data_IF_699453290456
#
_entry.id   IF_699453290456
#
_cell.length_a   1.000
_cell.length_b   1.000
_cell.length_c   1.000
_cell.angle_alpha   90.00
_cell.angle_beta   90.00
_cell.angle_gamma   90.00
#
_symmetry.space_group_name_H-M   'P 1'
#
loop_
_entity.id
_entity.type
_entity.pdbx_description
1 polymer ?
#
# COMPACT_ATOMS: atom_id res chain seq x y z
N UNK A 1 13.00 16.92 -9.22
CA UNK A 1 11.66 17.01 -8.59
C UNK A 1 11.56 15.68 -7.71
N UNK A 2 11.14 15.59 -6.75
CA UNK A 2 11.12 14.17 -6.08
C UNK A 2 9.60 13.80 -5.92
N UNK A 3 9.26 12.71 -6.66
CA UNK A 3 7.98 12.63 -6.56
C UNK A 3 7.41 11.17 -5.84
N UNK A 4 6.47 10.83 -4.91
CA UNK A 4 6.04 10.03 -4.08
C UNK A 4 4.61 9.10 -5.04
N UNK A 5 4.88 8.28 -5.63
CA UNK A 5 3.47 7.45 -6.08
C UNK A 5 2.69 6.59 -5.23
N UNK A 6 1.60 6.71 -4.80
CA UNK A 6 0.80 5.90 -4.22
C UNK A 6 -0.60 5.84 -5.01
N UNK A 7 -0.65 4.39 -4.87
CA UNK A 7 -1.77 4.43 -6.22
C UNK A 7 -2.92 2.89 -4.89
N UNK A 8 -4.23 2.92 -5.62
CA UNK A 8 -4.84 1.70 -5.23
C UNK A 8 -5.78 1.08 -6.23
N UNK A 9 -5.92 0.02 -6.25
CA UNK A 9 -6.84 -0.93 -7.05
C UNK A 9 -7.96 -1.77 -6.58
N UNK A 10 -9.06 -2.50 -6.66
CA UNK A 10 -9.97 -2.78 -6.28
C UNK A 10 -9.66 -4.12 -6.50
N UNK A 11 -9.58 -5.51 -5.84
CA UNK A 11 -9.09 -6.42 -6.57
C UNK A 11 -9.90 -7.39 -7.72
N UNK A 12 -10.88 -7.25 -7.92
CA UNK A 12 -12.20 -7.14 -8.68
C UNK A 12 -13.24 -6.35 -8.90
N UNK A 13 -14.05 -6.17 -10.58
CA UNK A 13 -15.21 -5.46 -10.15
C UNK A 13 -15.82 -4.98 -9.15
N UNK A 14 -16.03 -6.02 -8.75
CA UNK A 14 -17.08 -5.52 -7.45
C UNK A 14 -16.34 -5.89 -6.10
N UNK A 15 -15.52 -5.55 -6.04
CA UNK A 15 -14.55 -5.29 -4.63
C UNK A 15 -14.17 -6.24 -3.71
N UNK A 16 -14.88 -7.88 -3.75
CA UNK A 16 -15.09 -8.82 -2.49
C UNK A 16 -13.94 -9.83 -2.87
N UNK A 17 -13.07 -9.46 -3.69
CA UNK A 17 -12.06 -10.59 -4.00
C UNK A 17 -11.16 -10.88 -3.13
N UNK A 18 -11.37 -12.23 -2.29
CA UNK A 18 -10.40 -12.36 -1.24
C UNK A 18 -11.12 -11.64 0.29
N UNK A 19 -12.24 -11.23 0.09
CA UNK A 19 -12.58 -10.63 0.80
C UNK A 19 -13.16 -12.07 2.38
N UNK A 20 -13.08 -11.75 3.70
CA UNK A 20 -13.88 -12.80 4.53
C UNK A 20 -15.27 -13.21 4.70
N UNK A 21 -16.00 -11.81 4.45
CA UNK A 21 -17.54 -11.84 4.99
C UNK A 21 -17.99 -11.61 3.63
N UNK A 22 -17.71 -11.06 2.73
CA UNK A 22 -18.69 -10.74 1.25
C UNK A 22 -17.98 -11.73 0.34
N UNK A 23 -18.64 -12.83 -0.09
CA UNK A 23 -18.19 -13.87 -1.50
C UNK A 23 -18.25 -12.70 -2.61
N UNK A 24 -17.08 -12.73 -3.33
CA UNK A 24 -17.25 -12.58 -4.86
C UNK A 24 -18.04 -12.83 -5.52
N UNK A 25 -18.58 -12.45 -6.32
CA UNK A 25 -19.49 -12.64 -7.33
C UNK A 25 -18.88 -12.77 -9.14
N UNK A 26 -17.83 -12.07 -8.78
CA UNK A 26 -17.34 -12.53 -10.12
C UNK A 26 -16.55 -13.66 -10.63
N UNK A 27 -17.01 -13.73 -11.81
CA UNK A 27 -16.28 -14.70 -12.66
C UNK A 27 -14.79 -15.19 -12.69
N UNK A 28 -14.04 -15.62 -12.73
CA UNK A 28 -12.53 -15.90 -13.20
C UNK A 28 -12.27 -15.16 -14.51
N UNK A 29 -12.71 -15.47 -15.59
CA UNK A 29 -12.84 -14.14 -16.87
C UNK A 29 -12.60 -12.79 -16.44
N UNK A 30 -13.55 -12.69 -15.62
CA UNK A 30 -14.26 -10.89 -15.14
C UNK A 30 -12.91 -10.55 -14.03
N UNK A 31 -12.42 -11.36 -13.31
CA UNK A 31 -11.09 -10.60 -12.54
C UNK A 31 -10.56 -10.47 -13.44
N UNK A 32 -10.02 -11.74 -14.44
CA UNK A 32 -8.29 -11.59 -15.38
C UNK A 32 -8.78 -10.38 -16.00
N UNK A 33 -9.73 -10.29 -16.67
CA UNK A 33 -10.27 -8.72 -17.31
C UNK A 33 -9.80 -7.77 -17.05
N UNK A 34 -10.62 -7.72 -15.38
CA UNK A 34 -9.82 -6.07 -14.71
C UNK A 34 -8.67 -6.10 -14.39
N UNK A 35 -8.45 -7.02 -13.90
CA UNK A 35 -6.51 -6.80 -13.55
C UNK A 35 -5.66 -6.64 -14.68
N UNK A 36 -5.99 -6.86 -16.03
CA UNK A 36 -5.88 -6.84 -16.91
C UNK A 36 -5.42 -5.65 -17.62
N UNK A 37 -6.45 -4.20 -16.90
CA UNK A 37 -6.43 -3.08 -17.49
C UNK A 37 -5.16 -2.50 -17.19
N UNK A 38 -4.46 -2.23 -15.92
CA UNK A 38 -2.98 -2.04 -16.06
C UNK A 38 -2.03 -2.96 -16.13
N UNK A 39 -0.98 -2.46 -17.15
CA UNK A 39 0.13 -3.20 -17.80
C UNK A 39 0.90 -4.03 -16.96
N UNK A 40 1.37 -5.21 -17.04
CA UNK A 40 2.55 -5.65 -16.19
C UNK A 40 3.47 -5.01 -16.32
N UNK A 41 4.05 -4.45 -17.07
CA UNK A 41 5.34 -3.54 -17.44
C UNK A 41 5.35 -2.22 -16.30
N UNK A 42 3.95 -1.60 -16.08
CA UNK A 42 3.81 -1.00 -15.17
C UNK A 42 3.73 -1.73 -13.41
N UNK A 43 3.00 -2.15 -13.74
CA UNK A 43 3.22 -3.07 -11.90
C UNK A 43 4.43 -3.63 -11.65
N UNK A 44 5.31 -4.02 -12.66
CA UNK A 44 6.83 -4.57 -12.25
C UNK A 44 7.49 -2.74 -12.03
N UNK A 45 7.05 -1.71 -11.72
CA UNK A 45 7.66 -0.69 -11.62
C UNK A 45 7.65 -0.30 -10.55
N UNK A 46 6.65 -0.87 -9.54
CA UNK A 46 6.15 -0.28 -8.14
C UNK A 46 6.99 -1.25 -6.93
N UNK A 47 7.97 -0.41 -6.60
CA UNK A 47 7.71 -1.10 -5.47
C UNK A 47 7.85 -1.87 -4.55
N UNK A 48 6.58 -1.22 -3.84
CA UNK A 48 5.70 -2.31 -2.70
C UNK A 48 4.37 -2.20 -3.12
N UNK A 49 4.02 -3.74 -3.38
CA UNK A 49 2.67 -4.28 -3.31
C UNK A 49 1.81 -4.71 -1.63
N UNK A 50 0.87 -4.58 -1.77
CA UNK A 50 0.35 -4.35 0.06
C UNK A 50 -1.47 -4.64 -0.53
N UNK A 51 -2.00 -5.61 0.06
CA UNK A 51 -3.01 -6.14 -0.12
C UNK A 51 -3.84 -5.59 1.44
N UNK A 52 -4.94 -4.55 0.97
CA UNK A 52 -5.41 -4.10 2.24
C UNK A 52 -7.07 -4.59 1.92
N UNK A 53 -7.48 -5.06 3.37
CA UNK A 53 -8.57 -5.53 3.82
C UNK A 53 -9.00 -4.72 3.95
N UNK A 54 -10.64 -4.89 3.79
CA UNK A 54 -12.11 -4.45 4.56
C UNK A 54 -11.77 -3.92 5.90
N UNK A 55 -12.08 -2.74 5.97
CA UNK A 55 -11.96 -2.60 7.60
C UNK A 55 -13.57 -2.43 8.05
N UNK A 56 -13.40 -3.19 9.54
CA UNK A 56 -14.99 -3.59 9.84
C UNK A 56 -15.24 -2.02 10.11
N UNK A 57 -17.11 -1.73 10.10
CA UNK A 57 -17.44 -0.85 9.88
C UNK A 57 -17.93 -0.22 11.89
N UNK A 58 -17.60 -1.13 12.75
CA UNK A 58 -17.36 -0.99 13.99
C UNK A 58 -15.83 0.01 14.41
N UNK A 59 -14.92 -0.23 13.47
CA UNK A 59 -13.35 0.13 13.40
C UNK A 59 -13.28 1.64 12.83
N UNK A 60 -14.53 1.66 12.08
CA UNK A 60 -14.19 3.11 11.09
C UNK A 60 -15.12 3.91 11.86
N UNK A 61 -16.25 3.57 13.12
CA UNK A 61 -16.83 4.52 13.77
C UNK A 61 -16.37 4.15 15.51
N UNK A 62 -15.03 3.61 15.72
CA UNK A 62 -14.64 3.78 16.71
C UNK A 62 -14.12 4.95 17.55
N UNK A 63 -14.46 5.58 18.70
CA UNK A 63 -13.54 7.22 19.10
C UNK A 63 -13.10 6.27 20.16
N UNK A 64 -12.21 5.49 20.23
CA UNK A 64 -10.68 5.49 20.92
C UNK A 64 -9.96 6.29 20.17
N UNK A 65 -9.12 7.15 20.86
CA UNK A 65 -7.90 7.72 20.31
C UNK A 65 -7.03 6.56 19.51
N UNK A 66 -6.78 6.89 18.33
CA UNK A 66 -5.49 5.90 17.77
C UNK A 66 -4.02 6.56 18.48
N UNK A 67 -3.56 5.79 18.08
CA UNK A 67 -1.86 6.09 18.23
C UNK A 67 -1.78 7.34 17.69
N UNK A 68 -0.94 8.66 18.29
CA UNK A 68 -1.21 9.66 18.34
C UNK A 68 0.46 9.77 17.10
N UNK A 69 0.15 10.77 15.77
CA UNK A 69 1.00 11.00 15.22
C UNK A 69 2.91 11.06 15.49
N UNK A 70 2.51 11.73 17.21
CA UNK A 70 4.40 11.41 17.05
C UNK A 70 4.69 10.06 17.86
N UNK A 71 4.58 9.54 18.10
CA UNK A 71 4.55 7.61 18.09
C UNK A 71 4.81 7.24 16.92
N UNK A 72 4.01 7.45 15.99
CA UNK A 72 4.69 6.51 14.66
C UNK A 72 5.60 7.24 14.06
N UNK A 73 5.63 8.73 14.16
CA UNK A 73 7.02 9.46 13.84
C UNK A 73 8.32 8.93 14.28
N UNK A 74 8.36 8.83 15.34
CA UNK A 74 9.45 7.93 15.86
C UNK A 74 9.83 6.78 15.54
N UNK A 75 8.87 5.89 15.20
CA UNK A 75 9.19 4.48 14.47
C UNK A 75 9.71 4.79 13.33
N UNK A 76 8.97 5.92 12.52
CA UNK A 76 9.22 6.30 11.12
C UNK A 76 10.78 7.21 10.95
N UNK A 77 11.11 7.18 12.39
CA UNK A 77 13.07 8.32 12.20
C UNK A 77 13.81 6.81 12.47
N UNK A 78 13.48 6.05 13.52
CA UNK A 78 14.23 4.92 13.25
C UNK A 78 14.65 4.05 12.20
N UNK A 79 13.54 3.97 11.41
CA UNK A 79 13.59 3.41 9.73
C UNK A 79 14.59 4.23 9.19
N UNK A 80 14.01 5.29 9.04
CA UNK A 80 15.34 6.10 8.16
C UNK A 80 16.40 5.96 8.25
N UNK A 81 16.75 5.91 9.78
CA UNK A 81 17.79 6.29 10.21
C UNK A 81 18.85 4.90 9.81
N UNK A 82 18.38 3.49 9.91
CA UNK A 82 18.73 2.58 9.11
C UNK A 82 18.91 2.46 7.71
N UNK A 83 17.93 2.74 7.24
CA UNK A 83 18.28 3.15 5.94
C UNK A 83 19.05 4.80 4.79
N UNK A 84 19.44 5.06 6.26
CA UNK A 84 20.60 6.30 5.32
C UNK A 84 22.34 6.06 6.02
N UNK A 85 22.63 4.59 7.04
CA UNK A 85 23.12 4.19 7.31
C UNK A 85 23.84 3.04 6.30
N UNK A 86 22.43 2.18 5.33
CA UNK A 86 22.99 1.32 4.09
C UNK A 86 22.79 2.37 3.34
N UNK A 87 22.85 3.21 2.95
CA UNK A 87 23.02 4.25 1.73
C UNK A 87 24.75 4.69 1.68
N UNK A 88 25.09 5.53 3.01
CA UNK A 88 26.67 5.44 3.12
C UNK A 88 27.53 4.54 1.84
N UNK A 89 27.27 3.49 1.99
CA UNK A 89 27.99 2.45 1.11
C UNK A 89 27.82 2.14 -0.08
N UNK A 90 26.36 3.13 -0.79
CA UNK A 90 25.96 3.47 -2.22
C UNK A 90 26.38 4.71 -2.40
N UNK A 91 26.88 4.88 -3.62
CA UNK A 91 27.39 6.13 -4.31
C UNK A 91 25.45 7.19 -4.97
N UNK A 92 24.68 6.98 -3.73
CA UNK A 92 23.50 7.13 -4.23
C UNK A 92 23.08 8.64 -3.33
N UNK A 93 23.31 9.55 -4.06
CA UNK A 93 22.71 11.15 -3.77
C UNK A 93 21.11 10.72 -3.22
N UNK A 94 20.82 10.83 -1.92
CA UNK A 94 19.16 11.15 -1.76
C UNK A 94 19.24 12.21 -1.65
N UNK A 95 18.34 12.92 -2.11
CA UNK A 95 18.63 14.34 -1.65
C UNK A 95 17.84 14.88 -0.20
N UNK A 96 19.02 15.28 0.40
CA UNK A 96 19.00 15.56 1.52
C UNK A 96 17.95 17.12 1.79
N UNK A 97 16.77 16.97 1.71
CA UNK A 97 16.10 17.83 2.61
C UNK A 97 16.80 18.29 3.86
#
# INVERSE_FOLDING_TARGET
>A
ASLMLVTAMNPCPCGFLGDSDHACSCTANEIKRYTKKISGPLLDRIDIHIQVPRVEYKELTETKPAEASIVIRSRVEVARCVQLNRFKKIKFSVMRK
#
